data_IF_064523420578
#
_entry.id   IF_064523420578
#
_cell.length_a   1.000
_cell.length_b   1.000
_cell.length_c   1.000
_cell.angle_alpha   90.00
_cell.angle_beta   90.00
_cell.angle_gamma   90.00
#
_symmetry.space_group_name_H-M   'P 1'
#
loop_
_entity.id
_entity.type
_entity.pdbx_description
1 polymer ?
#
# COMPACT_ATOMS: atom_id res chain seq x y z
N UNK A 1 22.46 2.42 0.94
CA UNK A 1 22.02 3.42 1.99
C UNK A 1 20.75 2.57 2.81
N UNK A 2 21.33 2.46 4.16
CA UNK A 2 20.00 2.35 4.82
C UNK A 2 18.98 3.73 4.98
N UNK A 3 17.86 3.59 4.38
CA UNK A 3 16.91 4.62 4.32
C UNK A 3 16.28 4.16 6.18
N UNK A 4 16.86 5.50 6.52
CA UNK A 4 16.19 5.41 8.02
C UNK A 4 14.93 6.30 8.10
N UNK A 5 14.15 5.38 7.48
CA UNK A 5 12.30 5.59 7.44
C UNK A 5 11.51 4.85 8.69
N UNK A 6 10.73 5.97 8.99
CA UNK A 6 9.86 6.03 10.00
C UNK A 6 10.39 5.62 11.41
N UNK A 7 11.27 6.76 11.86
CA UNK A 7 11.91 6.82 13.32
C UNK A 7 10.80 7.11 14.01
N UNK A 8 10.24 8.40 13.84
CA UNK A 8 8.97 8.30 15.17
C UNK A 8 8.38 7.27 15.07
N UNK A 9 8.02 6.41 14.05
CA UNK A 9 7.06 5.24 14.78
C UNK A 9 7.82 4.10 15.12
N UNK A 10 8.67 3.80 14.81
CA UNK A 10 9.49 3.35 15.63
C UNK A 10 9.92 3.57 17.02
N UNK A 11 10.31 4.15 17.46
CA UNK A 11 10.19 5.31 18.94
C UNK A 11 9.28 5.25 19.37
N UNK A 12 8.18 5.51 18.92
CA UNK A 12 6.36 5.02 19.41
C UNK A 12 6.81 3.92 20.20
N UNK A 13 6.89 2.63 18.97
CA UNK A 13 6.93 1.11 19.43
C UNK A 13 8.07 0.54 20.58
N UNK A 14 9.08 1.50 20.14
CA UNK A 14 10.07 1.03 21.24
C UNK A 14 9.67 1.54 22.91
N UNK A 15 9.05 2.57 22.77
CA UNK A 15 8.33 3.14 23.97
C UNK A 15 7.29 2.48 24.57
N UNK A 16 6.51 1.83 24.27
CA UNK A 16 5.62 1.06 24.57
C UNK A 16 6.23 -1.11 24.84
N UNK A 17 7.46 -1.35 24.11
CA UNK A 17 8.37 -2.11 24.76
C UNK A 17 8.78 -1.98 25.92
N UNK A 18 9.25 -0.82 26.51
CA UNK A 18 10.03 -0.61 27.42
C UNK A 18 9.10 -0.59 28.82
N UNK A 19 8.31 0.17 28.39
CA UNK A 19 7.08 0.16 29.61
C UNK A 19 6.48 -1.11 29.51
N UNK A 20 6.96 -2.22 29.14
CA UNK A 20 6.17 -3.52 29.20
C UNK A 20 4.97 -3.38 28.67
N UNK A 21 3.61 -2.28 27.94
CA UNK A 21 2.78 -1.71 27.96
C UNK A 21 2.72 -2.13 26.15
N UNK A 22 2.45 -3.60 25.69
CA UNK A 22 1.89 -2.97 23.98
C UNK A 22 0.68 -3.44 23.74
N UNK A 23 -0.08 -2.48 23.58
CA UNK A 23 -1.40 -2.29 22.91
C UNK A 23 -1.79 -3.03 21.89
N UNK A 24 -2.78 -3.38 21.79
CA UNK A 24 -3.31 -3.70 20.19
C UNK A 24 -3.22 -2.45 19.54
N UNK A 25 -2.81 -2.80 18.27
CA UNK A 25 -2.40 -1.27 17.30
C UNK A 25 -2.80 -1.63 15.70
N UNK A 26 -3.46 -1.09 15.25
CA UNK A 26 -3.78 -0.83 13.72
C UNK A 26 -2.83 0.12 13.17
N UNK A 27 -2.24 -0.69 11.96
CA UNK A 27 -1.02 0.09 11.52
C UNK A 27 -2.17 0.84 9.64
N UNK A 28 -2.32 1.64 9.72
CA UNK A 28 -2.99 2.03 8.43
C UNK A 28 -2.36 3.12 7.06
N UNK A 29 -2.50 3.32 6.35
CA UNK A 29 -1.77 4.27 4.99
C UNK A 29 -1.67 3.37 3.85
N UNK A 30 -1.04 4.11 2.93
CA UNK A 30 -1.20 3.48 1.40
C UNK A 30 -0.19 2.51 1.46
N UNK A 31 -0.32 1.86 0.15
CA UNK A 31 0.05 0.58 -0.52
C UNK A 31 1.45 0.95 -0.52
N UNK A 32 2.75 0.43 -0.26
CA UNK A 32 3.82 0.45 -0.18
C UNK A 32 4.46 1.29 0.56
N UNK A 33 4.02 1.89 1.88
CA UNK A 33 4.19 2.96 3.10
C UNK A 33 5.00 2.24 3.77
N UNK A 34 5.30 0.92 4.09
CA UNK A 34 6.64 -0.36 4.70
C UNK A 34 5.67 -0.63 6.10
N UNK A 35 4.20 -0.62 5.85
CA UNK A 35 3.66 -1.06 7.41
C UNK A 35 3.90 -2.70 7.81
N UNK A 36 4.23 -3.48 6.61
CA UNK A 36 4.41 -4.67 7.06
C UNK A 36 5.96 -5.07 7.50
N UNK A 37 6.75 -4.11 7.08
CA UNK A 37 8.29 -4.16 7.53
C UNK A 37 8.32 -3.67 9.10
N UNK A 38 7.89 -3.00 9.31
CA UNK A 38 7.98 -1.82 10.85
C UNK A 38 6.87 -3.07 11.70
N UNK A 39 5.87 -3.56 11.44
CA UNK A 39 5.44 -4.66 12.06
C UNK A 39 6.41 -6.09 12.33
N UNK A 40 6.71 -6.63 11.63
CA UNK A 40 8.24 -7.35 11.23
C UNK A 40 9.19 -6.95 12.41
N UNK A 41 9.62 -5.52 11.83
CA UNK A 41 10.86 -5.22 13.33
C UNK A 41 10.35 -5.16 14.57
N UNK A 42 9.06 -4.62 14.55
CA UNK A 42 8.21 -4.96 16.23
C UNK A 42 8.18 -6.31 16.80
N UNK A 43 7.71 -6.92 15.76
CA UNK A 43 7.19 -8.60 16.31
C UNK A 43 8.70 -9.24 16.18
N UNK A 44 9.99 -9.28 16.16
CA UNK A 44 11.31 -9.23 16.34
C UNK A 44 11.56 -8.63 17.32
N UNK A 45 11.33 -7.43 17.61
CA UNK A 45 11.82 -6.82 19.09
C UNK A 45 11.28 -7.37 19.97
N UNK A 46 9.97 -7.92 20.52
CA UNK A 46 9.11 -8.43 21.15
C UNK A 46 9.59 -9.52 21.72
N UNK A 47 10.28 -10.40 20.49
CA UNK A 47 10.49 -12.04 20.45
C UNK A 47 12.00 -11.87 20.30
N UNK A 48 12.69 -10.86 20.59
CA UNK A 48 13.99 -11.07 20.73
C UNK A 48 14.79 -11.46 19.66
N UNK A 49 14.31 -12.01 18.68
CA UNK A 49 14.69 -12.00 17.24
C UNK A 49 14.98 -13.72 17.41
N UNK A 50 14.12 -14.49 18.05
CA UNK A 50 14.17 -15.36 18.62
C UNK A 50 13.20 -16.62 17.46
N UNK A 51 13.61 -16.84 16.43
CA UNK A 51 12.20 -17.60 15.36
C UNK A 51 11.98 -18.79 15.83
N UNK A 52 12.31 -19.16 16.88
CA UNK A 52 11.50 -20.59 17.94
C UNK A 52 10.24 -20.15 18.19
N UNK A 53 10.73 -19.06 18.87
CA UNK A 53 9.31 -18.38 20.03
C UNK A 53 8.77 -17.63 18.76
N UNK A 54 9.37 -17.00 17.80
CA UNK A 54 8.16 -16.36 16.70
C UNK A 54 7.23 -16.97 15.95
N UNK A 55 8.00 -18.84 15.65
CA UNK A 55 6.47 -19.50 15.39
C UNK A 55 5.84 -19.88 15.87
N UNK A 56 6.39 -19.99 17.59
CA UNK A 56 5.28 -20.46 18.57
C UNK A 56 4.21 -19.65 18.87
N UNK A 57 4.75 -18.12 19.11
CA UNK A 57 3.68 -17.14 19.35
C UNK A 57 3.27 -16.49 18.95
N UNK A 58 3.21 -16.04 17.50
CA UNK A 58 2.98 -15.44 16.34
C UNK A 58 2.35 -16.13 15.38
N UNK A 59 1.13 -15.30 15.07
CA UNK A 59 0.38 -15.59 13.70
C UNK A 59 0.14 -15.16 13.05
N UNK A 60 0.21 -15.23 11.58
CA UNK A 60 0.31 -14.18 10.45
C UNK A 60 -1.00 -14.98 9.87
N UNK A 61 -1.89 -13.65 9.51
CA UNK A 61 -3.45 -14.09 8.59
C UNK A 61 -3.24 -13.62 7.55
N UNK A 62 -3.38 -13.23 6.49
CA UNK A 62 -3.86 -12.89 5.25
C UNK A 62 -5.61 -12.84 5.18
N UNK A 63 -5.97 -11.86 5.55
CA UNK A 63 -7.35 -11.61 5.18
C UNK A 63 -7.46 -11.79 3.46
N UNK A 64 -7.15 -11.25 2.80
CA UNK A 64 -7.19 -11.27 1.50
C UNK A 64 -7.57 -12.41 0.44
N UNK A 65 -7.10 -13.66 1.33
CA UNK A 65 -7.55 -14.65 0.91
C UNK A 65 -9.04 -15.45 1.22
N UNK A 66 -9.57 -14.97 1.21
CA UNK A 66 -11.30 -15.15 1.25
C UNK A 66 -11.52 -16.08 2.91
N UNK A 67 -10.27 -15.43 4.16
CA UNK A 67 -10.66 -15.71 5.08
C UNK A 67 -11.65 -15.47 5.83
N UNK A 68 -12.86 -16.14 5.80
CA UNK A 68 -14.40 -16.03 6.39
C UNK A 68 -14.59 -15.84 7.89
N UNK A 69 -15.36 -15.81 8.35
CA UNK A 69 -15.96 -15.87 9.58
C UNK A 69 -15.42 -16.91 10.50
N UNK A 70 -15.71 -18.57 9.34
CA UNK A 70 -15.17 -19.52 9.93
C UNK A 70 -14.02 -19.69 10.55
N UNK A 71 -12.71 -19.20 9.67
CA UNK A 71 -11.20 -19.46 10.21
C UNK A 71 -11.27 -18.16 11.50
N UNK A 72 -11.96 -17.35 11.61
CA UNK A 72 -11.75 -16.43 13.12
C UNK A 72 -12.32 -17.21 14.15
N UNK A 73 -13.59 -17.94 13.91
CA UNK A 73 -14.40 -18.33 14.87
C UNK A 73 -12.91 -19.90 15.72
N UNK A 74 -12.71 -20.42 14.56
CA UNK A 74 -11.89 -21.84 14.90
C UNK A 74 -10.57 -21.63 14.88
N UNK A 75 -9.73 -21.42 14.37
CA UNK A 75 -8.49 -21.24 13.91
C UNK A 75 -7.84 -20.29 14.56
N UNK A 76 -8.00 -19.11 14.98
CA UNK A 76 -7.86 -17.73 15.41
C UNK A 76 -8.02 -17.83 17.00
N UNK A 77 -8.98 -18.13 17.39
CA UNK A 77 -9.58 -18.79 18.54
C UNK A 77 -8.85 -19.86 19.23
N UNK A 78 -8.87 -20.99 18.55
CA UNK A 78 -8.00 -22.20 18.97
C UNK A 78 -6.79 -21.97 19.10
N UNK A 79 -5.93 -21.04 17.88
CA UNK A 79 -4.52 -19.95 18.23
C UNK A 79 -4.72 -19.37 19.45
N UNK A 80 -5.47 -18.75 20.13
CA UNK A 80 -5.30 -18.10 20.76
C UNK A 80 -5.94 -18.63 22.51
N UNK A 81 -6.14 -19.58 22.04
CA UNK A 81 -7.02 -20.38 23.63
C UNK A 81 -6.00 -21.31 23.98
N UNK A 82 -4.67 -21.51 23.33
CA UNK A 82 -3.57 -22.52 23.51
C UNK A 82 -3.00 -22.06 24.52
N UNK A 83 -1.97 -22.71 25.57
CA UNK A 83 -1.73 -22.54 26.77
C UNK A 83 -0.29 -22.22 26.30
N UNK A 84 0.28 -21.51 26.48
CA UNK A 84 1.75 -21.52 26.27
C UNK A 84 2.59 -21.66 27.80
N UNK A 85 3.39 -22.37 27.62
CA UNK A 85 4.20 -23.16 29.09
C UNK A 85 5.48 -21.82 29.30
N UNK A 86 5.25 -20.74 29.33
CA UNK A 86 6.38 -19.55 29.51
C UNK A 86 6.79 -20.21 31.27
N UNK A 87 8.25 -20.78 31.10
CA UNK A 87 8.98 -20.64 32.24
C UNK A 87 9.43 -18.89 32.20
N UNK A 88 9.07 -18.55 33.02
CA UNK A 88 9.29 -17.49 34.11
C UNK A 88 9.52 -15.79 32.66
N UNK A 89 8.06 -14.85 32.12
CA UNK A 89 8.05 -14.10 31.58
C UNK A 89 6.69 -13.95 31.35
N UNK A 90 6.16 -12.81 30.88
CA UNK A 90 4.97 -11.91 30.21
C UNK A 90 4.61 -12.16 28.88
N UNK A 91 4.97 -13.10 28.15
CA UNK A 91 5.31 -13.43 26.81
C UNK A 91 3.61 -13.44 26.25
N UNK A 92 3.19 -12.59 25.89
CA UNK A 92 1.71 -12.61 25.17
C UNK A 92 2.16 -13.08 23.86
N UNK A 93 0.90 -14.04 23.24
CA UNK A 93 0.71 -14.45 21.86
C UNK A 93 0.78 -13.31 20.85
N UNK A 94 1.22 -13.24 19.84
CA UNK A 94 1.14 -12.16 18.70
C UNK A 94 -0.39 -12.55 17.18
N UNK A 95 -1.37 -11.64 17.04
CA UNK A 95 -1.82 -12.12 16.14
C UNK A 95 -1.59 -10.58 14.97
N UNK A 96 -1.20 -10.73 13.86
CA UNK A 96 -1.16 -10.25 12.76
C UNK A 96 -1.92 -10.54 11.45
N UNK A 97 -2.70 -9.91 11.86
CA UNK A 97 -3.73 -9.33 10.36
C UNK A 97 -3.88 -8.53 9.18
N UNK A 98 -3.25 -8.90 8.02
CA UNK A 98 -2.81 -8.41 7.01
C UNK A 98 -3.79 -8.37 6.52
N UNK A 99 -3.86 -7.34 5.34
CA UNK A 99 -4.93 -6.56 4.57
C UNK A 99 -6.34 -6.65 5.30
N UNK A 100 -7.09 -6.54 6.45
CA UNK A 100 -7.96 -6.96 7.17
C UNK A 100 -8.87 -5.56 7.19
N UNK A 101 -8.99 -4.83 6.13
CA UNK A 101 -10.18 -3.97 5.30
C UNK A 101 -11.16 -5.07 4.29
N UNK A 102 -10.29 -6.21 4.03
CA UNK A 102 -11.17 -7.57 3.00
C UNK A 102 -12.11 -7.87 4.12
N UNK A 103 -11.97 -8.23 4.98
CA UNK A 103 -12.84 -8.65 6.34
C UNK A 103 -14.31 -8.76 5.67
N UNK A 104 -15.18 -9.48 5.68
CA UNK A 104 -16.57 -8.75 5.73
C UNK A 104 -17.01 -8.56 6.94
N UNK A 105 -18.66 -7.80 7.18
CA UNK A 105 -18.95 -7.08 8.42
C UNK A 105 -19.10 -8.33 9.30
N UNK A 106 -19.85 -9.51 9.30
CA UNK A 106 -19.95 -10.59 10.14
C UNK A 106 -18.14 -11.03 10.69
N UNK A 107 -17.70 -11.06 9.55
CA UNK A 107 -15.96 -11.62 9.93
C UNK A 107 -15.57 -10.76 10.79
N UNK A 108 -15.59 -9.64 10.90
CA UNK A 108 -14.96 -8.72 11.55
C UNK A 108 -15.83 -8.22 13.02
N UNK A 109 -17.36 -8.61 12.92
CA UNK A 109 -17.98 -9.01 14.06
C UNK A 109 -17.74 -9.90 14.93
N UNK A 110 -17.05 -11.09 14.56
CA UNK A 110 -16.34 -12.44 15.29
C UNK A 110 -14.79 -12.04 15.34
N UNK A 111 -14.39 -10.93 14.76
CA UNK A 111 -13.08 -10.57 14.98
C UNK A 111 -13.16 -9.77 16.33
N UNK A 112 -14.14 -8.93 16.66
CA UNK A 112 -14.36 -7.92 17.76
C UNK A 112 -14.38 -8.45 18.99
N UNK A 113 -15.03 -9.97 19.16
CA UNK A 113 -15.42 -10.77 20.22
C UNK A 113 -14.25 -11.82 20.55
N UNK A 114 -13.54 -11.81 19.90
CA UNK A 114 -12.31 -12.70 19.27
C UNK A 114 -11.40 -11.62 20.76
N UNK A 115 -11.00 -10.40 20.16
CA UNK A 115 -10.41 -8.97 21.00
C UNK A 115 -10.80 -9.36 22.16
N UNK A 116 -12.21 -9.23 22.50
CA UNK A 116 -11.98 -8.77 24.00
C UNK A 116 -11.53 -10.20 24.87
N UNK A 117 -12.13 -11.40 24.15
CA UNK A 117 -11.82 -12.83 25.32
C UNK A 117 -10.73 -12.62 25.28
N UNK A 118 -9.22 -12.39 24.52
CA UNK A 118 -8.03 -12.74 24.23
C UNK A 118 -7.22 -11.56 24.63
N UNK A 119 -7.85 -10.43 24.76
CA UNK A 119 -7.00 -9.24 24.96
C UNK A 119 -6.14 -8.74 26.28
N UNK A 120 -6.25 -9.94 27.10
CA UNK A 120 -5.15 -10.33 28.40
C UNK A 120 -3.74 -10.87 27.95
N UNK A 121 -4.33 -12.32 27.33
CA UNK A 121 -2.93 -12.80 26.64
C UNK A 121 -2.47 -12.54 25.51
N UNK A 122 -3.07 -12.01 24.16
CA UNK A 122 -2.77 -12.11 22.97
C UNK A 122 -3.16 -10.30 23.11
N UNK A 123 -2.01 -10.00 21.57
CA UNK A 123 -2.22 -9.12 20.73
C UNK A 123 -2.21 -9.08 19.67
N UNK A 124 -3.18 -8.01 18.96
CA UNK A 124 -3.32 -7.93 17.78
C UNK A 124 -2.74 -6.66 17.38
N UNK A 125 -2.24 -7.05 15.58
CA UNK A 125 -1.60 -6.25 15.48
C UNK A 125 -2.46 -6.33 13.65
N UNK A 126 -2.85 -5.58 13.33
CA UNK A 126 -3.84 -5.01 12.12
C UNK A 126 -3.61 -4.28 11.52
N UNK A 127 -2.98 -5.11 10.04
CA UNK A 127 -2.68 -4.10 8.86
C UNK A 127 -3.55 -4.06 7.92
N UNK A 128 -3.95 -2.37 7.27
CA UNK A 128 -4.76 -2.15 6.70
C UNK A 128 -4.45 -0.79 5.90
N UNK A 129 -4.78 -0.65 4.52
CA UNK A 129 -4.97 0.51 3.71
C UNK A 129 -5.66 1.32 4.19
N UNK A 130 -6.70 1.03 4.24
CA UNK A 130 -8.12 2.18 4.74
C UNK A 130 -8.77 1.59 5.89
N UNK A 131 -8.25 2.46 7.15
CA UNK A 131 -9.35 2.11 8.62
C UNK A 131 -10.37 2.30 8.52
N UNK A 132 -11.19 3.16 7.44
CA UNK A 132 -12.76 3.82 7.55
C UNK A 132 -13.46 2.37 7.20
N UNK A 133 -12.71 0.99 6.65
CA UNK A 133 -13.31 0.18 5.87
C UNK A 133 -13.67 -0.89 7.24
N UNK A 134 -12.75 -0.36 8.47
CA UNK A 134 -12.80 -1.65 9.68
C UNK A 134 -14.17 -0.83 10.29
N UNK A 135 -15.23 -1.82 11.41
CA UNK A 135 -16.06 -1.05 12.05
C UNK A 135 -15.82 -0.58 13.07
N UNK A 136 -16.24 0.24 13.35
CA UNK A 136 -16.39 1.46 14.69
C UNK A 136 -15.74 0.70 16.02
N UNK A 137 -16.24 -0.28 16.34
CA UNK A 137 -16.15 -1.23 17.72
C UNK A 137 -14.77 -1.55 17.27
N UNK A 138 -14.35 -1.78 16.36
CA UNK A 138 -13.26 -2.63 16.30
C UNK A 138 -11.93 -1.29 16.34
N UNK A 139 -12.21 -0.61 16.01
CA UNK A 139 -11.07 1.11 16.16
C UNK A 139 -11.59 1.31 17.57
N UNK A 140 -12.16 1.06 18.52
CA UNK A 140 -12.39 2.04 19.55
C UNK A 140 -11.79 1.24 20.30
N UNK A 141 -10.68 -0.04 20.24
CA UNK A 141 -9.93 -1.48 21.13
C UNK A 141 -8.47 -1.02 20.78
N UNK A 142 -8.43 -0.60 19.59
CA UNK A 142 -7.26 -0.40 19.58
C UNK A 142 -6.23 0.96 18.87
N UNK A 143 -4.52 1.21 19.45
CA UNK A 143 -3.70 2.32 19.08
C UNK A 143 -4.16 2.18 17.72
N UNK A 144 -4.59 3.46 16.87
CA UNK A 144 -3.85 3.88 15.41
C UNK A 144 -2.70 4.34 15.17
N UNK A 145 -2.00 3.93 14.29
CA UNK A 145 -0.85 4.32 13.83
C UNK A 145 -0.51 4.41 12.66
N UNK A 146 -0.82 5.66 12.37
CA UNK A 146 -0.70 6.19 10.56
C UNK A 146 0.46 6.17 9.88
N UNK A 147 0.98 5.12 8.99
CA UNK A 147 2.28 5.16 8.74
C UNK A 147 2.35 5.80 7.07
N UNK A 148 2.82 7.16 6.83
CA UNK A 148 2.70 7.83 5.34
C UNK A 148 4.20 7.05 4.83
N UNK A 149 3.83 7.55 3.14
CA UNK A 149 4.54 7.36 2.32
C UNK A 149 6.00 8.16 2.62
N UNK A 150 7.14 7.72 2.70
CA UNK A 150 8.28 8.26 3.35
C UNK A 150 8.88 9.19 1.53
N UNK A 151 9.24 10.22 2.10
CA UNK A 151 9.84 11.31 1.90
C UNK A 151 11.31 11.97 1.52
N UNK A 152 12.00 11.34 0.05
CA UNK A 152 13.33 11.61 0.04
C UNK A 152 13.36 13.42 0.24
N UNK A 153 14.79 13.82 0.34
CA UNK A 153 14.99 15.09 0.61
C UNK A 153 14.85 15.73 -0.36
N UNK A 154 14.45 15.59 -1.55
CA UNK A 154 13.79 16.67 -2.57
C UNK A 154 12.13 16.72 -2.45
N UNK A 155 11.72 16.33 -1.33
CA UNK A 155 9.95 16.55 -1.33
C UNK A 155 9.17 15.64 -1.84
N UNK A 156 10.22 14.35 -2.93
CA UNK A 156 8.71 13.54 -3.08
C UNK A 156 8.18 12.61 -2.86
N UNK A 157 7.31 12.04 -2.48
CA UNK A 157 7.11 10.91 -1.78
C UNK A 157 7.11 9.37 -2.60
N UNK A 158 7.68 8.91 -1.75
CA UNK A 158 8.26 7.29 -2.73
C UNK A 158 7.44 6.15 -2.01
N UNK A 159 6.86 5.64 -2.80
CA UNK A 159 6.68 4.18 -2.81
C UNK A 159 7.50 2.86 -2.81
N UNK A 160 8.00 2.28 -1.17
CA UNK A 160 8.90 1.62 -0.90
C UNK A 160 8.57 0.34 -1.70
N UNK A 161 7.42 0.12 -1.96
CA UNK A 161 7.47 -1.26 -2.53
C UNK A 161 7.87 -1.02 -4.20
N UNK A 162 7.97 0.16 -4.89
CA UNK A 162 8.28 0.24 -6.27
C UNK A 162 9.01 0.43 -6.14
N UNK A 163 10.10 1.12 -5.26
CA UNK A 163 11.27 1.71 -5.10
C UNK A 163 12.23 0.22 -5.35
N UNK A 164 11.49 -0.53 -3.99
CA UNK A 164 12.53 -1.68 -3.78
C UNK A 164 12.82 -2.75 -4.83
N UNK A 165 11.32 -2.50 -5.66
CA UNK A 165 11.34 -3.64 -7.13
C UNK A 165 12.66 -3.22 -8.04
N UNK A 166 12.27 -2.02 -7.82
CA UNK A 166 13.22 -1.24 -9.59
C UNK A 166 14.57 -1.08 -8.89
N UNK A 167 15.10 -1.08 -7.63
CA UNK A 167 16.48 -1.63 -6.99
C UNK A 167 16.90 -3.23 -7.51
N UNK A 168 15.54 -3.96 -7.41
CA UNK A 168 15.85 -5.55 -6.86
C UNK A 168 16.45 -5.72 -8.57
N UNK A 169 15.47 -5.36 -9.41
CA UNK A 169 15.42 -6.02 -10.69
C UNK A 169 16.03 -4.71 -12.13
N UNK A 170 17.05 -3.93 -11.02
CA UNK A 170 17.40 -2.96 -11.86
C UNK A 170 16.37 -2.58 -12.96
N UNK A 171 15.12 -2.14 -12.45
CA UNK A 171 14.70 -1.38 -13.92
C UNK A 171 15.04 -0.22 -14.03
N UNK A 172 15.27 0.30 -14.83
CA UNK A 172 15.07 1.70 -15.66
C UNK A 172 14.45 2.39 -15.42
N UNK A 173 13.92 3.54 -15.66
CA UNK A 173 12.57 4.23 -15.31
C UNK A 173 12.09 4.33 -16.67
N UNK A 174 11.57 2.98 -17.06
CA UNK A 174 11.08 2.95 -18.53
C UNK A 174 9.38 3.56 -18.54
N UNK A 175 8.90 4.17 -17.20
CA UNK A 175 7.56 5.10 -17.27
C UNK A 175 8.55 6.81 -18.17
N UNK A 176 9.31 7.29 -17.33
CA UNK A 176 10.11 8.09 -17.97
C UNK A 176 10.49 8.68 -19.14
N UNK A 177 10.99 7.39 -19.68
CA UNK A 177 11.69 7.19 -21.32
C UNK A 177 10.25 7.11 -21.93
N UNK A 178 9.28 6.11 -22.01
CA UNK A 178 8.48 5.82 -22.23
C UNK A 178 7.22 7.40 -23.01
N UNK A 179 7.15 8.28 -21.21
CA UNK A 179 6.41 9.40 -21.70
C UNK A 179 7.11 10.72 -22.84
N UNK A 180 8.39 10.23 -22.38
CA UNK A 180 9.54 11.39 -23.08
C UNK A 180 9.19 10.85 -24.73
N UNK A 181 9.42 9.84 -24.63
CA UNK A 181 9.22 9.24 -26.18
C UNK A 181 7.46 9.30 -26.92
N UNK A 182 6.63 9.21 -26.07
CA UNK A 182 5.39 9.69 -26.54
C UNK A 182 5.11 11.09 -26.98
N UNK A 183 5.96 11.92 -26.03
CA UNK A 183 6.15 13.70 -25.83
C UNK A 183 6.74 14.32 -27.09
N UNK A 184 7.70 13.68 -27.48
CA UNK A 184 8.56 13.93 -28.56
C UNK A 184 7.73 13.51 -30.34
N UNK A 185 7.36 12.32 -30.18
CA UNK A 185 6.52 11.83 -31.22
C UNK A 185 5.30 12.65 -31.34
N UNK A 186 4.59 12.83 -30.53
CA UNK A 186 3.50 13.97 -30.54
C UNK A 186 3.66 14.97 -31.06
N UNK A 187 4.40 15.60 -30.65
CA UNK A 187 5.23 17.29 -30.89
C UNK A 187 5.75 17.05 -32.21
N UNK A 188 5.56 15.77 -32.64
CA UNK A 188 6.61 15.59 -33.96
C UNK A 188 5.51 15.64 -35.23
N UNK A 189 4.58 14.92 -34.48
CA UNK A 189 3.31 14.79 -35.45
C UNK A 189 2.39 15.72 -35.53
N UNK A 190 2.35 16.71 -34.22
CA UNK A 190 1.33 18.43 -34.40
C UNK A 190 2.06 19.00 -34.91
N UNK A 191 3.29 18.92 -34.98
CA UNK A 191 4.56 20.30 -35.90
C UNK A 191 4.35 20.04 -37.42
N UNK A 192 4.27 18.53 -37.69
CA UNK A 192 4.37 17.42 -39.39
C UNK A 192 3.01 18.92 -40.04
N UNK A 193 3.66 19.84 -40.75
CA UNK A 193 2.85 20.83 -41.80
C UNK A 193 1.43 20.94 -42.42
N UNK A 194 1.15 21.85 -42.64
CA UNK A 194 -0.33 21.87 -42.57
C UNK A 194 -1.37 20.82 -43.34
N UNK A 195 -0.91 20.08 -43.54
CA UNK A 195 -2.15 18.79 -43.92
C UNK A 195 -1.54 17.62 -43.73
N UNK A 196 -1.59 17.22 -42.59
CA UNK A 196 -1.69 16.33 -41.79
C UNK A 196 -2.45 15.12 -43.25
N UNK A 197 -2.20 13.97 -43.57
CA UNK A 197 -2.82 12.79 -43.99
C UNK A 197 -3.07 12.21 -43.30
N UNK A 198 -4.73 11.45 -43.68
CA UNK A 198 -5.32 10.72 -42.44
C UNK A 198 -4.27 9.02 -42.61
N UNK A 199 -3.77 9.27 -43.23
CA UNK A 199 -2.94 7.81 -43.61
C UNK A 199 -1.98 8.22 -42.59
N UNK A 200 -1.33 9.30 -42.21
CA UNK A 200 -0.34 9.20 -41.32
C UNK A 200 -0.52 9.17 -40.01
N UNK A 201 -1.44 9.72 -40.01
CA UNK A 201 -2.63 9.63 -38.16
C UNK A 201 -2.68 8.40 -37.89
N UNK A 202 -3.19 7.45 -38.83
CA UNK A 202 -3.29 6.08 -38.40
C UNK A 202 -2.28 5.19 -38.15
N UNK A 203 -1.31 5.26 -39.20
CA UNK A 203 0.01 4.96 -38.75
C UNK A 203 0.67 5.01 -37.45
N UNK A 204 0.31 6.41 -37.39
CA UNK A 204 0.86 6.65 -35.75
C UNK A 204 0.03 6.29 -34.30
N UNK A 205 -1.21 6.18 -34.76
CA UNK A 205 -2.46 5.25 -34.17
C UNK A 205 -1.70 4.24 -33.58
N UNK A 206 -1.95 3.14 -34.72
CA UNK A 206 -0.86 1.95 -34.86
C UNK A 206 0.50 1.88 -34.24
N UNK A 207 1.02 2.20 -34.49
CA UNK A 207 1.99 2.47 -33.26
C UNK A 207 2.33 2.47 -31.99
N UNK A 208 1.24 3.68 -31.64
CA UNK A 208 1.10 3.97 -30.46
C UNK A 208 0.38 2.71 -29.50
N UNK A 209 -0.71 2.05 -30.01
CA UNK A 209 -1.07 0.55 -30.05
C UNK A 209 -0.40 -0.52 -29.95
N UNK A 210 0.63 -0.82 -30.85
CA UNK A 210 1.69 -1.92 -31.00
C UNK A 210 2.68 -1.50 -29.59
N UNK A 211 3.39 0.06 -29.37
CA UNK A 211 3.73 0.34 -27.95
C UNK A 211 3.27 -0.18 -26.99
N UNK A 212 2.15 0.01 -27.13
CA UNK A 212 1.15 -0.53 -25.62
C UNK A 212 0.72 1.01 -25.19
N UNK A 213 0.93 2.37 -25.43
CA UNK A 213 0.63 3.10 -25.14
C UNK A 213 -1.09 3.28 -25.13
N UNK A 214 -1.68 3.55 -23.94
CA UNK A 214 -2.99 3.80 -24.09
C UNK A 214 -3.37 5.12 -24.17
N UNK A 215 -5.04 5.52 -24.17
CA UNK A 215 -5.39 6.58 -24.72
C UNK A 215 -4.98 7.53 -22.55
N UNK A 216 -5.32 6.75 -22.03
CA UNK A 216 -4.94 7.68 -20.62
C UNK A 216 -3.50 7.98 -20.41
N UNK A 217 -2.62 7.28 -21.16
CA UNK A 217 -1.24 7.73 -21.14
C UNK A 217 -1.04 9.40 -22.04
N UNK A 218 -2.04 9.60 -22.78
CA UNK A 218 -2.04 10.60 -23.39
C UNK A 218 -2.90 11.71 -22.84
N UNK A 219 -3.91 11.63 -22.43
CA UNK A 219 -4.52 12.33 -21.30
C UNK A 219 -3.67 12.49 -20.09
N UNK A 220 -3.26 11.46 -19.48
CA UNK A 220 -1.96 12.21 -18.60
C UNK A 220 -0.50 13.27 -19.11
N UNK A 221 -0.36 13.44 -20.31
CA UNK A 221 0.74 14.00 -20.64
C UNK A 221 -0.40 15.13 -21.19
N UNK A 222 -1.23 15.62 -21.45
CA UNK A 222 -1.90 16.72 -21.27
C UNK A 222 -2.14 17.45 -20.44
N UNK A 223 -2.51 16.60 -19.39
CA UNK A 223 -2.76 17.11 -17.62
C UNK A 223 -1.75 17.93 -17.67
N UNK A 224 -0.19 17.44 -17.87
CA UNK A 224 0.44 17.89 -17.32
C UNK A 224 1.02 19.11 -17.51
N UNK A 225 0.58 20.53 -17.45
CA UNK A 225 0.92 21.60 -17.88
C UNK A 225 2.25 22.11 -18.01
N UNK A 226 3.37 21.42 -17.88
CA UNK A 226 5.11 22.01 -17.61
C UNK A 226 5.45 20.99 -18.90
N UNK A 227 4.47 20.40 -19.68
CA UNK A 227 4.52 19.39 -20.67
C UNK A 227 4.36 20.07 -22.18
N UNK A 228 3.36 21.31 -22.31
CA UNK A 228 2.43 21.50 -23.30
C UNK A 228 2.69 23.33 -23.20
N UNK A 229 3.67 24.17 -22.56
CA UNK A 229 3.92 25.70 -22.59
C UNK A 229 3.59 26.55 -23.71
N UNK A 230 3.75 25.52 -24.69
CA UNK A 230 2.94 26.72 -26.33
C UNK A 230 1.60 26.02 -26.37
N UNK A 231 0.86 25.77 -25.77
CA UNK A 231 -0.54 25.58 -26.03
C UNK A 231 -1.12 26.42 -24.89
N UNK A 232 -1.98 27.08 -25.41
CA UNK A 232 -2.99 27.92 -24.62
C UNK A 232 -4.05 27.02 -23.83
N UNK A 233 -4.40 27.11 -22.25
CA UNK A 233 -4.94 26.05 -21.75
C UNK A 233 -6.73 26.46 -21.98
N UNK A 234 -6.77 27.12 -22.85
CA UNK A 234 -8.48 26.98 -23.63
C UNK A 234 -8.19 25.56 -24.40
N UNK A 235 -7.08 25.64 -25.57
CA UNK A 235 -7.46 24.64 -26.48
C UNK A 235 -6.64 22.99 -25.66
N UNK A 236 -5.91 23.59 -24.71
CA UNK A 236 -5.39 22.08 -23.61
C UNK A 236 -6.79 21.40 -23.21
N UNK A 237 -7.86 21.92 -22.56
CA UNK A 237 -9.13 21.94 -22.00
C UNK A 237 -9.97 21.50 -22.67
N UNK A 238 -10.39 21.87 -24.26
CA UNK A 238 -10.64 21.75 -25.07
C UNK A 238 -10.38 20.10 -25.52
N UNK A 239 -9.09 19.91 -25.78
CA UNK A 239 -8.46 18.30 -25.77
C UNK A 239 -8.77 17.69 -24.96
N UNK A 240 -8.82 17.71 -23.71
CA UNK A 240 -8.96 16.51 -22.64
C UNK A 240 -10.70 16.44 -22.75
N UNK A 241 -11.52 17.21 -23.01
CA UNK A 241 -13.43 17.59 -23.41
C UNK A 241 -13.64 16.20 -24.33
N UNK A 242 -12.50 16.58 -25.95
CA UNK A 242 -12.84 15.89 -27.26
C UNK A 242 -12.33 14.12 -26.36
N UNK A 243 -11.89 13.81 -25.88
CA UNK A 243 -10.41 12.53 -25.12
C UNK A 243 -11.99 11.64 -24.45
N UNK A 244 -12.38 12.67 -23.23
CA UNK A 244 -13.45 12.50 -22.21
C UNK A 244 -14.61 11.92 -23.47
N UNK A 245 -15.24 12.34 -24.12
CA UNK A 245 -16.35 12.58 -24.85
C UNK A 245 -16.40 11.26 -25.81
N UNK A 246 -14.94 10.67 -26.71
CA UNK A 246 -14.29 9.91 -26.97
C UNK A 246 -14.55 8.48 -26.61
N UNK A 247 -13.88 8.55 -24.99
CA UNK A 247 -13.74 7.29 -23.95
C UNK A 247 -15.21 6.84 -23.56
N UNK A 248 -16.60 7.54 -23.45
CA UNK A 248 -17.65 7.15 -23.39
C UNK A 248 -18.52 6.20 -24.66
N UNK A 249 -18.02 6.53 -25.51
CA UNK A 249 -18.55 5.22 -26.75
C UNK A 249 -17.70 4.00 -26.56
#
# INVERSE_FOLDING_TARGET
MSLTIHEPIMEKLNYFYKIHKIPNIIFHGQSGSGKRTIVNKFINMIYNNDKERTKAFVMYVNCAHGKGIKFIREELKFFAKTHINSNGGDIFKSIVLLNADKLTTDAQSALRRCIELFSHNTRFFIIVEDKYKLLKPILSRFCEIYVPEPTLNGGETINLYKHNLAETFKLKDVKHTRMDWLKKNLFKTMNATPEIKDCELLSFSTKLYEKGYSGMDIIQLLENPSLFTHLKDSKRYELLFAFNKIKKE
#
